data_IF_329868965073
#
_entry.id   IF_329868965073
#
_cell.length_a   1.000
_cell.length_b   1.000
_cell.length_c   1.000
_cell.angle_alpha   90.00
_cell.angle_beta   90.00
_cell.angle_gamma   90.00
#
_symmetry.space_group_name_H-M   'P 1'
#
loop_
_entity.id
_entity.type
_entity.pdbx_description
1 polymer ?
#
# COMPACT_ATOMS: atom_id res chain seq x y z
N UNK A 1 -1.00 -8.79 3.85
CA UNK A 1 -0.47 -7.65 2.81
C UNK A 1 -1.84 -6.75 3.13
N UNK A 2 -3.36 -7.07 2.76
CA UNK A 2 -4.32 -6.34 3.01
C UNK A 2 -4.49 -5.24 3.99
N UNK A 3 -4.37 -6.01 5.27
CA UNK A 3 -4.70 -5.35 6.84
C UNK A 3 -3.76 -4.14 7.06
N UNK A 4 -2.20 -4.98 6.28
CA UNK A 4 -1.04 -3.50 6.36
C UNK A 4 -1.81 -2.34 5.64
N UNK A 5 -1.74 -2.81 4.40
CA UNK A 5 -2.13 -1.49 3.45
C UNK A 5 -3.12 -0.59 4.21
N UNK A 6 -4.30 -1.34 4.66
CA UNK A 6 -5.43 -0.78 5.33
C UNK A 6 -4.89 0.57 6.49
N UNK A 7 -3.93 -0.37 7.57
CA UNK A 7 -3.57 0.09 8.62
C UNK A 7 -2.46 1.17 7.90
N UNK A 8 -1.48 1.25 7.18
CA UNK A 8 -0.43 2.19 6.81
C UNK A 8 -1.20 3.20 5.84
N UNK A 9 -1.59 3.09 5.50
CA UNK A 9 -3.35 4.23 4.27
C UNK A 9 -3.58 4.90 5.28
N UNK A 10 -4.51 4.46 6.50
CA UNK A 10 -5.11 5.26 7.67
C UNK A 10 -4.22 6.02 8.86
N UNK A 11 -3.04 5.85 8.53
CA UNK A 11 -2.28 6.24 9.58
C UNK A 11 -1.43 7.07 9.11
N UNK A 12 -1.29 7.28 7.35
CA UNK A 12 -0.52 8.89 6.81
C UNK A 12 -1.71 9.07 6.31
N UNK A 13 -2.71 9.15 6.27
CA UNK A 13 -3.82 9.89 5.63
C UNK A 13 -4.44 11.17 6.45
N UNK A 14 -4.15 12.38 5.48
CA UNK A 14 -5.01 13.41 5.71
C UNK A 14 -5.78 13.74 6.96
N UNK A 15 -6.72 12.77 7.25
CA UNK A 15 -8.14 12.71 7.57
C UNK A 15 -7.28 11.69 9.49
N UNK A 16 -5.91 11.66 9.17
CA UNK A 16 -5.50 10.96 10.99
C UNK A 16 -5.67 11.46 12.07
N UNK A 17 -6.11 10.91 13.00
CA UNK A 17 -6.33 11.31 14.51
C UNK A 17 -5.93 10.35 15.42
N UNK A 18 -6.11 11.23 16.27
CA UNK A 18 -5.44 10.47 17.75
C UNK A 18 -6.39 9.16 18.54
N UNK A 19 -7.14 9.12 17.39
CA UNK A 19 -8.42 7.95 17.74
C UNK A 19 -7.53 7.02 16.30
N UNK A 20 -7.57 7.09 15.37
CA UNK A 20 -7.14 6.08 14.18
C UNK A 20 -5.79 5.79 14.15
N UNK A 21 -4.89 6.71 14.90
CA UNK A 21 -3.46 6.18 14.51
C UNK A 21 -3.34 5.39 15.55
N UNK A 22 -3.40 4.64 17.12
CA UNK A 22 -2.94 3.94 17.97
C UNK A 22 -3.54 2.83 17.39
N UNK A 23 -4.76 2.53 16.93
CA UNK A 23 -5.46 1.37 16.14
C UNK A 23 -4.44 1.12 14.69
N UNK A 24 -4.24 2.04 14.00
CA UNK A 24 -3.65 1.83 12.67
C UNK A 24 -1.97 1.10 13.10
N UNK A 25 -1.38 1.73 13.97
CA UNK A 25 -0.15 1.33 14.68
C UNK A 25 0.11 0.12 15.10
N UNK A 26 -1.14 -0.17 16.02
CA UNK A 26 -1.09 -2.06 16.02
C UNK A 26 -1.46 -2.66 15.37
N UNK A 27 -2.31 -2.62 14.54
CA UNK A 27 -2.30 -3.12 13.15
C UNK A 27 -1.35 -3.42 12.60
N UNK A 28 -0.34 -2.39 12.63
CA UNK A 28 1.06 -2.64 11.53
C UNK A 28 1.73 -3.53 12.53
N UNK A 29 2.14 -3.32 14.00
CA UNK A 29 2.70 -4.34 14.57
C UNK A 29 2.21 -5.35 14.74
N UNK A 30 0.98 -5.73 15.02
CA UNK A 30 0.72 -7.03 14.74
C UNK A 30 0.89 -7.82 13.36
N UNK A 31 0.64 -7.36 12.56
CA UNK A 31 0.76 -7.84 10.82
C UNK A 31 1.81 -8.66 10.78
N UNK A 32 3.29 -7.37 11.25
CA UNK A 32 4.66 -7.41 11.03
C UNK A 32 4.96 -8.89 11.83
N UNK A 33 4.85 -8.95 12.95
CA UNK A 33 4.74 -9.60 14.06
C UNK A 33 4.31 -11.38 13.54
N UNK A 34 2.72 -11.65 12.81
CA UNK A 34 2.26 -12.60 12.58
C UNK A 34 1.86 -13.26 11.21
N UNK A 35 1.66 -12.15 10.56
CA UNK A 35 1.71 -12.27 8.98
C UNK A 35 2.24 -13.67 8.64
N UNK A 36 3.84 -13.85 8.67
CA UNK A 36 4.30 -14.80 8.53
C UNK A 36 4.12 -16.28 8.72
N UNK A 37 3.60 -16.61 9.83
CA UNK A 37 3.26 -17.83 10.89
C UNK A 37 1.88 -17.98 10.20
N UNK A 38 0.83 -17.01 9.88
CA UNK A 38 -0.76 -17.01 9.95
C UNK A 38 -0.27 -17.51 8.19
N UNK A 39 0.19 -17.15 7.44
CA UNK A 39 0.81 -17.83 6.42
C UNK A 39 0.87 -19.09 6.18
N UNK A 40 1.71 -19.67 7.34
CA UNK A 40 1.76 -21.16 7.11
C UNK A 40 0.83 -21.93 8.07
N UNK A 41 -0.32 -21.57 8.68
CA UNK A 41 -1.50 -21.67 8.85
C UNK A 41 -1.25 -22.20 10.51
N UNK A 42 -0.49 -21.22 10.62
CA UNK A 42 -0.54 -21.04 12.37
C UNK A 42 -1.57 -20.45 12.79
N UNK A 43 -2.74 -21.43 13.79
CA UNK A 43 -4.11 -20.83 14.06
C UNK A 43 -3.70 -19.72 15.41
N UNK A 44 -3.14 -19.95 16.10
CA UNK A 44 -2.60 -18.78 16.96
C UNK A 44 -2.23 -17.21 16.63
N UNK A 45 -1.57 -17.62 15.34
CA UNK A 45 -1.30 -16.22 14.42
C UNK A 45 -2.41 -16.06 13.57
N UNK A 46 -3.12 -16.86 12.91
CA UNK A 46 -4.26 -16.53 12.41
C UNK A 46 -5.07 -15.68 13.37
N UNK A 47 -5.66 -15.96 14.45
CA UNK A 47 -6.41 -15.74 15.56
C UNK A 47 -5.77 -13.94 15.40
N UNK A 48 -4.65 -13.73 15.66
CA UNK A 48 -3.98 -12.51 15.76
C UNK A 48 -3.91 -11.47 14.68
N UNK A 49 -4.05 -11.89 13.44
CA UNK A 49 -4.29 -11.31 12.48
C UNK A 49 -5.57 -11.10 11.89
N UNK A 50 -6.59 -11.63 12.75
CA UNK A 50 -7.93 -11.31 12.57
C UNK A 50 -8.53 -9.94 13.53
N UNK A 51 -7.57 -9.56 15.03
CA UNK A 51 -7.53 -8.64 15.68
C UNK A 51 -6.93 -7.61 14.68
N UNK A 52 -5.41 -7.53 13.94
CA UNK A 52 -4.99 -6.82 13.60
C UNK A 52 -5.66 -6.15 12.06
N UNK A 53 -6.50 -7.25 11.59
CA UNK A 53 -7.81 -6.71 10.15
C UNK A 53 -8.90 -5.89 11.44
N UNK A 54 -9.30 -6.23 12.06
CA UNK A 54 -10.44 -5.74 13.32
C UNK A 54 -10.01 -3.83 13.13
N UNK A 55 -8.89 -3.80 13.74
CA UNK A 55 -8.17 -2.70 14.54
C UNK A 55 -7.79 -1.90 13.02
N UNK A 56 -6.89 -2.75 12.48
CA UNK A 56 -7.23 -1.94 10.54
C UNK A 56 -8.10 -1.54 10.17
N UNK A 57 -9.46 -2.21 10.00
CA UNK A 57 -10.86 -1.93 9.98
C UNK A 57 -11.65 -0.50 10.45
N UNK A 58 -11.04 -0.58 12.00
CA UNK A 58 -11.41 0.55 12.46
C UNK A 58 -10.82 2.11 12.37
N UNK A 59 -9.54 2.19 11.78
CA UNK A 59 -8.39 2.76 11.89
C UNK A 59 -8.75 3.63 9.90
N UNK A 60 -9.08 2.77 9.20
CA UNK A 60 -9.61 3.08 8.22
C UNK A 60 -11.04 3.66 7.58
N UNK A 61 -11.90 3.21 8.75
CA UNK A 61 -12.86 3.70 8.47
C UNK A 61 -13.36 5.04 9.03
N UNK A 62 -12.24 5.32 10.01
CA UNK A 62 -12.47 7.00 9.90
C UNK A 62 -11.43 7.69 9.73
N UNK A 63 -10.12 7.44 9.19
CA UNK A 63 -9.55 7.94 8.83
C UNK A 63 -9.61 8.37 7.19
N UNK A 64 -10.00 7.25 6.67
CA UNK A 64 -10.46 6.60 5.23
C UNK A 64 -9.27 5.89 4.61
N UNK A 65 -8.75 6.05 3.63
CA UNK A 65 -7.66 5.27 2.46
C UNK A 65 -6.83 6.28 1.53
N UNK A 66 -5.95 5.78 0.77
CA UNK A 66 -5.04 6.88 0.15
C UNK A 66 -5.23 6.29 -1.84
N UNK A 67 -4.00 6.50 -2.32
CA UNK A 67 -3.99 5.97 -3.62
C UNK A 67 -3.58 4.60 -3.87
N UNK A 68 -3.13 3.74 -3.13
CA UNK A 68 -3.44 2.30 -3.06
C UNK A 68 -4.41 2.27 -3.33
N UNK A 69 -5.46 1.91 -2.63
CA UNK A 69 -7.10 1.29 -2.93
C UNK A 69 -7.40 2.44 -3.80
N UNK A 70 -7.70 3.45 -4.51
CA UNK A 70 -7.83 3.98 -5.52
C UNK A 70 -7.08 3.26 -6.70
N UNK A 71 -5.45 2.82 -7.05
CA UNK A 71 -5.43 2.48 -7.94
C UNK A 71 -6.01 0.98 -7.84
N UNK A 72 -5.95 -0.17 -6.39
CA UNK A 72 -6.54 -1.43 -7.11
C UNK A 72 -7.73 -1.30 -7.06
N UNK A 73 -8.91 -0.32 -6.99
CA UNK A 73 -10.48 -0.57 -7.51
C UNK A 73 -10.36 -0.34 -8.76
N UNK A 74 -9.38 0.39 -9.46
CA UNK A 74 -9.58 0.47 -10.98
C UNK A 74 -8.68 -0.81 -12.04
N UNK A 75 -7.76 -1.44 -11.14
CA UNK A 75 -7.28 -2.66 -11.76
C UNK A 75 -7.85 -3.86 -11.52
N UNK A 76 -8.69 -4.11 -10.15
CA UNK A 76 -9.22 -5.39 -10.23
C UNK A 76 -9.55 -6.43 -11.10
N UNK A 77 -10.65 -5.74 -12.19
CA UNK A 77 -11.43 -6.40 -13.32
C UNK A 77 -11.02 -5.66 -14.63
N UNK A 78 -9.99 -4.60 -14.76
CA UNK A 78 -9.41 -4.04 -15.53
C UNK A 78 -8.87 -4.46 -17.17
N UNK A 79 -8.42 -5.98 -16.73
CA UNK A 79 -7.44 -6.67 -17.47
C UNK A 79 -7.88 -7.99 -17.92
N UNK A 80 -8.02 -8.64 -19.27
CA UNK A 80 -8.37 -9.98 -19.59
C UNK A 80 -7.63 -10.80 -19.07
N UNK A 81 -6.10 -10.82 -18.47
CA UNK A 81 -5.67 -11.75 -17.64
C UNK A 81 -6.05 -11.96 -16.26
N UNK A 82 -7.72 -11.97 -16.61
CA UNK A 82 -9.08 -11.95 -15.25
C UNK A 82 -8.45 -11.51 -14.05
N UNK A 83 -9.32 -11.07 -13.04
CA UNK A 83 -9.41 -10.45 -11.79
C UNK A 83 -7.93 -10.60 -11.28
N UNK A 84 -7.66 -9.42 -10.59
CA UNK A 84 -6.31 -9.39 -9.71
C UNK A 84 -7.05 -8.90 -8.38
N UNK A 85 -6.51 -9.82 -7.61
CA UNK A 85 -7.31 -10.01 -6.54
C UNK A 85 -7.14 -8.85 -5.24
N UNK A 86 -7.86 -7.87 -4.66
CA UNK A 86 -8.04 -6.83 -4.13
C UNK A 86 -6.56 -6.61 -3.45
N UNK A 87 -6.18 -7.64 -2.67
CA UNK A 87 -5.28 -7.57 -1.56
C UNK A 87 -3.75 -7.67 -2.60
N UNK A 88 -3.95 -8.94 -3.56
CA UNK A 88 -2.57 -8.95 -4.17
C UNK A 88 -2.48 -7.37 -4.90
N UNK A 89 -3.16 -6.35 -5.60
CA UNK A 89 -3.32 -5.45 -6.21
C UNK A 89 -2.34 -3.92 -4.86
N UNK A 90 -3.08 -4.28 -4.15
CA UNK A 90 -2.83 -3.82 -2.88
C UNK A 90 -1.54 -3.59 -2.65
N UNK A 91 -1.33 -4.87 -2.49
CA UNK A 91 0.66 -5.39 -1.72
C UNK A 91 1.29 -5.09 -3.07
N UNK A 92 1.45 -5.27 -4.09
CA UNK A 92 1.74 -4.32 -5.35
C UNK A 92 1.98 -2.63 -5.49
N UNK A 93 1.24 -2.40 -5.40
CA UNK A 93 1.07 -0.77 -5.26
C UNK A 93 1.77 -0.25 -4.46
N UNK A 94 1.63 -0.68 -3.00
CA UNK A 94 2.17 -0.33 -1.56
C UNK A 94 3.64 0.67 -1.47
N UNK A 95 4.62 -0.37 -2.04
CA UNK A 95 5.61 0.29 -2.06
C UNK A 95 6.19 1.51 -2.99
N UNK A 96 5.51 1.38 -4.12
CA UNK A 96 6.01 2.41 -5.36
C UNK A 96 4.86 3.52 -4.78
N UNK A 97 3.97 3.70 -3.90
CA UNK A 97 3.08 4.19 -3.52
C UNK A 97 3.92 5.13 -2.50
N UNK A 98 3.80 4.64 -1.24
CA UNK A 98 4.75 4.78 -0.33
C UNK A 98 6.16 5.57 -0.60
N UNK A 99 6.76 5.20 -1.73
CA UNK A 99 7.82 6.26 -2.41
C UNK A 99 7.42 7.79 -2.96
N UNK A 100 6.49 7.36 -3.73
CA UNK A 100 5.66 8.55 -4.21
C UNK A 100 5.03 9.60 -3.11
N UNK A 101 4.59 9.00 -1.79
CA UNK A 101 3.97 10.10 -1.06
C UNK A 101 5.34 10.69 0.04
N UNK A 102 6.43 9.90 0.20
CA UNK A 102 7.41 10.63 1.14
C UNK A 102 7.81 11.34 0.25
N UNK A 103 7.68 11.78 -0.79
CA UNK A 103 8.12 13.39 -1.82
C UNK A 103 7.87 14.59 -0.34
N UNK A 104 6.16 14.13 0.21
CA UNK A 104 5.49 15.45 0.75
C UNK A 104 5.96 15.19 2.60
N UNK A 105 6.70 16.10 2.99
CA UNK A 105 7.51 16.07 4.25
C UNK A 105 6.50 15.16 5.46
N UNK A 106 5.30 15.34 5.60
CA UNK A 106 4.49 15.15 6.81
C UNK A 106 3.98 13.66 6.44
N UNK A 107 4.32 13.61 5.22
CA UNK A 107 4.14 11.48 4.94
C UNK A 107 5.29 11.17 4.98
N UNK A 108 6.46 11.56 4.78
CA UNK A 108 7.91 11.55 4.84
C UNK A 108 8.40 11.12 6.79
N UNK A 109 7.62 11.98 7.45
CA UNK A 109 7.13 12.01 8.83
C UNK A 109 7.04 10.90 9.32
N UNK A 110 5.95 10.14 8.95
CA UNK A 110 4.54 9.26 9.49
C UNK A 110 5.34 8.09 8.99
N UNK A 111 5.44 7.65 7.96
CA UNK A 111 5.96 6.30 7.24
C UNK A 111 7.32 6.37 8.43
N UNK A 112 8.26 6.84 8.67
CA UNK A 112 9.38 7.02 9.21
C UNK A 112 9.24 6.40 10.69
N UNK A 113 8.16 7.23 11.17
CA UNK A 113 7.08 6.92 12.36
C UNK A 113 7.00 5.33 12.99
N UNK A 114 5.94 4.92 11.67
CA UNK A 114 6.00 3.12 11.44
C UNK A 114 7.21 2.84 11.53
N UNK A 115 8.23 2.94 10.83
CA UNK A 115 9.66 2.13 11.05
C UNK A 115 9.85 2.28 12.34
N UNK A 116 10.24 2.84 12.92
CA UNK A 116 10.70 3.68 14.69
C UNK A 116 10.30 2.47 15.20
N UNK A 117 8.37 2.73 15.43
CA UNK A 117 7.97 2.08 16.02
C UNK A 117 7.85 0.74 15.70
N UNK A 118 8.27 0.00 15.06
CA UNK A 118 7.91 -1.29 14.75
C UNK A 118 9.10 -1.96 14.62
N UNK A 119 10.41 -0.93 15.19
CA UNK A 119 12.20 -1.82 15.54
C UNK A 119 12.65 -1.85 13.96
N UNK A 120 12.23 -0.90 13.18
CA UNK A 120 13.17 -1.19 11.89
C UNK A 120 14.14 -0.08 11.81
N UNK A 121 15.39 -0.36 11.54
CA UNK A 121 16.59 0.48 11.41
C UNK A 121 16.53 1.96 10.28
N UNK A 122 17.58 3.09 10.66
CA UNK A 122 17.87 3.91 10.10
C UNK A 122 18.22 4.77 10.74
N UNK A 123 19.60 5.94 10.41
CA UNK A 123 19.82 6.97 10.94
C UNK A 123 19.20 8.27 10.38
N UNK A 124 18.08 8.30 9.38
CA UNK A 124 17.47 9.74 8.47
C UNK A 124 16.12 9.00 8.36
N UNK A 125 15.37 9.71 8.01
CA UNK A 125 14.04 9.23 8.08
C UNK A 125 13.63 8.82 6.43
N UNK A 126 14.73 9.36 5.30
CA UNK A 126 14.44 8.76 3.79
C UNK A 126 15.35 7.23 4.45
N UNK A 127 16.10 6.96 5.34
CA UNK A 127 16.52 5.32 5.77
C UNK A 127 15.27 4.68 6.29
N UNK A 128 14.59 5.36 7.40
CA UNK A 128 13.65 4.29 7.82
C UNK A 128 12.56 3.95 6.65
N UNK A 129 12.17 5.09 5.87
CA UNK A 129 11.11 4.98 5.28
C UNK A 129 11.58 3.67 4.18
N UNK A 130 12.59 3.82 3.54
CA UNK A 130 13.47 2.30 2.61
C UNK A 130 13.35 0.84 3.59
N UNK A 131 13.55 1.27 4.96
CA UNK A 131 13.61 -0.06 5.36
C UNK A 131 12.35 -0.02 5.34
N UNK A 132 10.85 0.14 5.69
CA UNK A 132 9.59 -0.36 5.49
C UNK A 132 9.18 -0.66 4.34
N UNK A 133 9.91 -0.18 3.02
CA UNK A 133 9.56 -0.45 2.22
C UNK A 133 10.09 -1.81 1.95
N UNK A 134 11.78 -1.94 2.12
CA UNK A 134 12.22 -3.14 1.54
C UNK A 134 11.58 -4.58 3.32
N UNK A 135 10.83 -4.08 4.14
CA UNK A 135 9.75 -5.16 5.00
C UNK A 135 9.04 -5.57 3.93
N UNK A 136 8.06 -4.57 3.11
CA UNK A 136 6.98 -5.11 2.50
C UNK A 136 6.98 -5.70 1.73
N UNK A 137 8.25 -5.17 1.00
CA UNK A 137 9.41 -6.32 -0.79
C UNK A 137 9.37 -7.61 -0.19
N UNK A 138 9.98 -7.43 1.16
CA UNK A 138 10.72 -9.42 1.82
C UNK A 138 8.85 -10.11 2.31
N UNK A 139 8.02 -9.41 2.33
CA UNK A 139 6.58 -9.66 2.82
C UNK A 139 5.70 -10.60 1.64
N UNK A 140 6.16 -9.44 0.51
CA UNK A 140 5.60 -9.65 -0.97
C UNK A 140 6.40 -11.21 -1.68
N UNK A 141 7.57 -11.38 -1.61
CA UNK A 141 8.16 -12.32 -1.76
C UNK A 141 8.16 -13.74 -0.90
N UNK A 142 8.16 -13.48 0.61
CA UNK A 142 7.66 -14.27 1.32
C UNK A 142 6.29 -15.50 1.04
N UNK A 143 5.20 -14.52 0.56
CA UNK A 143 4.09 -14.73 0.13
C UNK A 143 3.88 -15.11 -1.32
N UNK A 144 4.91 -15.31 -2.63
CA UNK A 144 4.90 -15.07 -3.45
C UNK A 144 3.84 -13.88 -4.12
N UNK A 145 3.61 -13.15 -3.54
CA UNK A 145 3.10 -11.79 -4.71
C UNK A 145 3.97 -11.26 -5.49
N UNK A 146 3.54 -10.90 -6.88
CA UNK A 146 4.16 -10.48 -8.34
C UNK A 146 4.74 -9.27 -7.31
N UNK A 147 5.99 -8.56 -7.87
CA UNK A 147 6.77 -7.55 -7.93
C UNK A 147 5.99 -6.74 -8.90
N UNK A 148 5.22 -6.44 -9.75
CA UNK A 148 4.84 -5.76 -10.74
C UNK A 148 3.46 -6.35 -11.53
N UNK A 149 2.70 -5.34 -12.16
CA UNK A 149 1.77 -5.80 -12.86
C UNK A 149 2.07 -7.11 -14.25
N UNK A 150 3.36 -6.38 -14.62
CA UNK A 150 3.77 -7.22 -15.78
C UNK A 150 3.94 -8.71 -15.16
N UNK A 151 4.89 -8.81 -14.28
CA UNK A 151 5.05 -10.15 -13.21
C UNK A 151 3.30 -11.03 -12.99
N UNK A 152 2.51 -10.13 -12.68
CA UNK A 152 0.96 -10.64 -12.63
C UNK A 152 0.64 -11.48 -13.84
N UNK A 153 1.15 -10.89 -15.02
CA UNK A 153 0.38 -11.36 -16.35
C UNK A 153 0.07 -10.40 -17.47
N UNK A 154 -0.62 -9.10 -16.41
CA UNK A 154 -0.71 -8.03 -17.45
C UNK A 154 -0.13 -7.80 -18.86
N UNK A 155 -0.93 -7.80 -19.84
CA UNK A 155 -0.03 -7.75 -21.23
C UNK A 155 -0.26 -6.01 -21.65
N UNK A 156 1.14 -6.11 -21.81
CA UNK A 156 1.97 -4.81 -22.11
C UNK A 156 1.10 -3.54 -22.91
N UNK A 157 0.40 -4.54 -23.99
CA UNK A 157 -0.76 -3.86 -24.98
C UNK A 157 -1.91 -3.55 -24.59
N UNK A 158 -2.32 -4.14 -23.83
CA UNK A 158 -3.91 -3.37 -22.81
C UNK A 158 -4.00 -3.08 -21.59
N UNK A 159 -2.09 -3.02 -20.94
CA UNK A 159 -2.37 -1.98 -19.90
C UNK A 159 -1.89 -0.56 -20.38
N UNK A 160 -0.76 -0.71 -22.01
CA UNK A 160 -1.27 0.76 -22.43
C UNK A 160 -2.40 1.66 -23.20
N UNK A 161 -3.11 0.47 -23.37
CA UNK A 161 -4.59 1.17 -24.36
C UNK A 161 -5.30 1.90 -23.04
N UNK A 162 -5.32 0.97 -21.78
CA UNK A 162 -5.86 1.65 -20.94
C UNK A 162 -5.32 2.20 -19.63
N UNK A 163 -3.94 2.67 -19.73
CA UNK A 163 -3.73 3.45 -18.96
C UNK A 163 -4.34 4.97 -18.64
N UNK A 164 -4.24 5.87 -19.77
CA UNK A 164 -5.04 6.76 -19.15
C UNK A 164 -6.08 6.82 -18.95
N UNK A 165 -7.18 5.51 -18.90
CA UNK A 165 -8.82 5.60 -18.64
C UNK A 165 -8.42 4.96 -16.67
N UNK A 166 -7.90 4.43 -16.81
CA UNK A 166 -7.59 3.55 -15.23
C UNK A 166 -7.05 4.58 -14.40
N UNK A 167 -5.99 5.37 -14.76
CA UNK A 167 -5.48 6.78 -14.15
C UNK A 167 -6.60 7.73 -13.57
N UNK A 168 -7.39 8.12 -14.83
CA UNK A 168 -8.42 9.42 -14.41
C UNK A 168 -9.27 9.06 -13.21
N UNK A 169 -9.75 7.72 -13.71
CA UNK A 169 -10.31 6.71 -12.56
C UNK A 169 -10.21 6.72 -11.41
N UNK A 170 -8.96 6.43 -11.05
CA UNK A 170 -8.33 6.63 -10.09
C UNK A 170 -8.08 7.69 -9.25
N UNK A 171 -7.76 8.88 -10.07
CA UNK A 171 -7.72 10.32 -9.76
C UNK A 171 -9.02 10.41 -9.16
N UNK A 172 -9.96 10.35 -9.52
CA UNK A 172 -11.63 10.35 -9.38
C UNK A 172 -11.67 9.57 -7.85
N UNK A 173 -11.48 8.20 -7.75
CA UNK A 173 -11.86 7.75 -6.62
C UNK A 173 -11.73 8.69 -5.50
N UNK A 174 -12.81 7.90 -4.52
CA UNK A 174 -13.16 8.62 -3.05
C UNK A 174 -11.47 8.51 -1.91
N UNK A 175 -11.53 7.40 -2.30
CA UNK A 175 -9.80 7.11 -1.62
C UNK A 175 -9.01 7.99 -1.26
N UNK A 176 -8.47 9.06 -2.87
CA UNK A 176 -7.56 9.90 -3.56
C UNK A 176 -7.70 10.50 -2.85
N UNK A 177 -9.15 11.51 -2.38
CA UNK A 177 -9.16 12.81 -1.42
C UNK A 177 -8.30 12.75 -0.12
N UNK A 178 -7.83 11.70 -0.03
CA UNK A 178 -7.55 11.23 1.64
C UNK A 178 -5.78 10.75 1.74
N UNK A 179 -5.01 10.68 0.27
CA UNK A 179 -3.55 11.05 0.29
C UNK A 179 -2.81 11.60 0.63
N UNK A 180 -1.77 11.88 1.54
CA UNK A 180 -1.58 12.58 1.92
C UNK A 180 -0.57 13.75 1.08
N UNK A 181 -0.50 12.91 -0.30
CA UNK A 181 0.16 13.77 -1.25
C UNK A 181 -0.98 13.85 -2.19
N UNK A 182 -1.24 15.07 -2.62
CA UNK A 182 -2.10 15.11 -4.03
C UNK A 182 -1.45 14.73 -5.24
N UNK A 183 -1.81 14.09 -6.26
CA UNK A 183 -1.82 13.32 -7.38
C UNK A 183 -2.79 14.10 -8.73
N UNK A 184 -2.24 14.16 -9.48
CA UNK A 184 -2.73 14.60 -11.00
C UNK A 184 -2.66 12.89 -11.82
N UNK A 185 -3.92 13.18 -13.15
CA UNK A 185 -3.69 11.81 -13.81
C UNK A 185 -2.72 11.87 -14.70
N UNK A 186 -1.88 12.79 -15.26
CA UNK A 186 -0.37 12.43 -15.61
C UNK A 186 0.34 12.09 -15.02
N UNK A 187 0.84 12.40 -13.39
CA UNK A 187 1.76 11.78 -12.57
C UNK A 187 1.05 10.36 -11.99
N UNK A 188 -0.65 9.96 -12.24
CA UNK A 188 -1.13 8.66 -11.47
C UNK A 188 -0.58 7.69 -12.71
N UNK A 189 -0.78 8.41 -14.04
CA UNK A 189 0.05 6.87 -15.59
C UNK A 189 1.40 6.70 -15.20
N UNK A 190 1.98 8.08 -14.58
CA UNK A 190 3.63 7.75 -13.99
C UNK A 190 3.27 6.50 -13.40
N UNK A 191 2.90 6.89 -12.02
CA UNK A 191 3.18 6.07 -11.18
C UNK A 191 2.40 4.60 -11.38
N UNK A 192 1.28 4.31 -12.36
CA UNK A 192 0.77 3.07 -12.63
C UNK A 192 2.02 2.16 -13.87
N UNK A 193 2.63 3.21 -14.32
CA UNK A 193 3.70 2.72 -15.07
C UNK A 193 5.13 2.21 -14.82
N UNK A 194 5.33 3.05 -13.73
CA UNK A 194 6.37 2.37 -12.53
C UNK A 194 6.01 0.90 -11.46
N UNK A 195 4.61 0.78 -11.54
CA UNK A 195 4.08 -0.44 -10.86
C UNK A 195 4.04 -1.45 -12.20
N UNK A 196 3.95 -1.06 -13.45
CA UNK A 196 3.97 -1.79 -14.56
C UNK A 196 5.27 -2.70 -14.69
N UNK A 197 6.50 -1.84 -15.11
CA UNK A 197 7.66 -1.89 -15.91
C UNK A 197 8.97 -2.38 -14.33
N UNK A 198 8.51 -2.20 -12.72
CA UNK A 198 9.08 -1.97 -11.91
C UNK A 198 10.53 -0.48 -11.82
N UNK A 199 10.04 0.17 -12.13
CA UNK A 199 10.82 1.27 -12.36
C UNK A 199 10.90 1.71 -11.37
N UNK A 200 11.47 3.09 -10.64
CA UNK A 200 12.13 3.50 -9.74
C UNK A 200 11.29 4.89 -9.55
N UNK A 201 10.57 5.47 -8.48
CA UNK A 201 9.45 6.61 -8.38
C UNK A 201 9.96 7.61 -7.64
N UNK A 202 10.33 8.59 -8.45
CA UNK A 202 11.54 9.96 -8.84
C UNK A 202 10.33 11.03 -8.71
N UNK A 203 9.25 11.38 -8.79
CA UNK A 203 8.50 12.43 -8.98
C UNK A 203 7.79 12.95 -8.26
#
# INVERSE_FOLDING_TARGET
>A
MYALTHAIEAYVSTLNSPFTDPLAIKAIEMVLDYLPQSYKCDMNAREQMHYAQCLAGQAFSNALLGIVHSMAHKTGAAFSTGHIPHGCANAIYLPYVIKYNAHEPEAMHRYADIARRVGLGGTSEKAQVNALIAKIEEFNRAMNIPKTLQEFGVKEDEFKEKLSSIAELAVGDACTGSNPRSITPEQMEKLFTCTYYGTEVDF
#
